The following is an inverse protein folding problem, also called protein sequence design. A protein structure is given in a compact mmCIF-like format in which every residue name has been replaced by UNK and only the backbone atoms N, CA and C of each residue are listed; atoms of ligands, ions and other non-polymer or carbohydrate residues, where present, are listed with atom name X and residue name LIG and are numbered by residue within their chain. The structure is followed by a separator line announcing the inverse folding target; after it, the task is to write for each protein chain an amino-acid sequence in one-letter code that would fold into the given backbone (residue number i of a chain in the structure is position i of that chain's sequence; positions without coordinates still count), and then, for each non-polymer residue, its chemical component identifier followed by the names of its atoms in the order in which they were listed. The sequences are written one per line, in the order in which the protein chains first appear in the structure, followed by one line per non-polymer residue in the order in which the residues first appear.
data_IF_134398380078
#
_entry.id   IF_134398380078
#
_cell.length_a   1.000
_cell.length_b   1.000
_cell.length_c   1.000
_cell.angle_alpha   90.00
_cell.angle_beta   90.00
_cell.angle_gamma   90.00
#
_symmetry.space_group_name_H-M   'P 1'
#
loop_
_entity.id
_entity.type
_entity.pdbx_description
1 polymer ?
#
# COMPACT_ATOMS: atom_id res chain seq x y z
N UNK A 1 -20.77 -10.68 -0.35
CA UNK A 1 -19.47 -10.65 -1.43
C UNK A 1 -19.20 -9.02 -1.40
N UNK A 2 -18.07 -9.07 -0.22
CA UNK A 2 -17.59 -7.29 0.37
C UNK A 2 -16.85 -7.41 -1.03
N UNK A 3 -17.51 -6.30 -1.67
CA UNK A 3 -16.63 -5.90 -3.17
C UNK A 3 -15.34 -5.22 -2.93
N UNK A 4 -14.76 -6.15 -3.83
CA UNK A 4 -13.42 -5.62 -4.15
C UNK A 4 -12.72 -4.51 -4.60
N UNK A 5 -13.69 -3.88 -4.57
CA UNK A 5 -13.40 -2.11 -4.64
C UNK A 5 -12.88 -1.14 -3.47
N UNK A 6 -12.89 -1.71 -1.93
CA UNK A 6 -12.52 -1.08 -1.16
C UNK A 6 -11.76 -0.70 -0.95
N UNK A 7 -10.26 -1.54 -1.62
CA UNK A 7 -9.08 -0.74 -1.34
C UNK A 7 -8.75 0.69 -2.29
N UNK A 8 -9.48 0.19 -3.89
CA UNK A 8 -9.39 1.33 -4.69
C UNK A 8 -9.08 3.04 -4.27
N UNK A 9 -7.91 3.46 -4.31
CA UNK A 9 -8.36 5.27 -4.28
C UNK A 9 -8.22 5.43 -2.90
N UNK A 10 -8.03 4.35 -2.09
CA UNK A 10 -7.33 4.43 -0.65
C UNK A 10 -6.35 5.24 -0.19
N UNK A 11 -5.87 6.57 0.55
CA UNK A 11 -4.57 6.56 0.58
C UNK A 11 -4.28 6.26 2.18
N UNK A 12 -2.35 5.55 1.87
CA UNK A 12 -2.25 4.57 3.15
C UNK A 12 -0.90 5.20 3.20
N UNK A 13 -0.35 5.18 4.25
CA UNK A 13 0.93 5.56 4.43
C UNK A 13 1.65 3.77 5.31
N UNK A 14 2.41 3.95 4.59
CA UNK A 14 3.38 2.74 4.86
C UNK A 14 4.72 3.25 5.88
N UNK A 15 5.14 2.54 6.71
CA UNK A 15 6.55 3.37 7.72
C UNK A 15 7.15 1.70 8.09
N UNK A 16 8.41 1.59 7.67
CA UNK A 16 9.11 0.54 7.88
C UNK A 16 10.40 1.16 7.61
N UNK A 17 11.25 0.64 8.34
CA UNK A 17 12.89 1.17 8.13
C UNK A 17 13.77 -0.10 7.32
N UNK A 18 13.18 -0.93 6.58
CA UNK A 18 13.34 -1.88 5.68
C UNK A 18 13.35 -1.72 4.23
N UNK A 19 13.86 -1.11 2.83
CA UNK A 19 12.84 -0.80 2.03
C UNK A 19 12.38 -1.80 0.98
N UNK A 20 13.22 -3.25 1.33
CA UNK A 20 12.31 -4.32 0.27
C UNK A 20 10.89 -4.55 1.17
N UNK A 21 10.61 -4.29 2.16
CA UNK A 21 9.64 -3.99 3.17
C UNK A 21 8.49 -3.12 2.32
N UNK A 22 8.93 -2.11 1.85
CA UNK A 22 8.14 -0.89 1.65
C UNK A 22 7.77 -0.99 0.15
N UNK A 23 8.55 -2.21 -0.85
CA UNK A 23 8.35 -2.16 -2.21
C UNK A 23 7.68 -3.19 -2.24
N UNK A 24 7.87 -4.28 -1.37
CA UNK A 24 6.80 -5.49 -1.40
C UNK A 24 4.93 -5.08 -1.15
N UNK A 25 5.30 -4.22 -0.15
CA UNK A 25 4.02 -3.62 -0.05
C UNK A 25 3.25 -2.61 -0.95
N UNK A 26 4.05 -2.00 -1.58
CA UNK A 26 3.72 -0.95 -2.74
C UNK A 26 3.08 -1.85 -4.26
N UNK A 27 4.35 -3.18 -4.39
CA UNK A 27 3.43 -3.95 -4.90
C UNK A 27 2.01 -4.59 -5.08
N UNK A 28 2.08 -5.13 -3.49
CA UNK A 28 0.92 -5.76 -3.16
C UNK A 28 -0.39 -4.70 -3.23
N UNK A 29 -0.32 -3.51 -2.86
CA UNK A 29 -1.30 -2.50 -2.72
C UNK A 29 -1.60 -1.56 -4.47
N UNK A 30 -0.80 -2.30 -5.17
CA UNK A 30 -1.28 -1.21 -6.52
C UNK A 30 -2.14 -0.42 -6.83
N UNK A 31 -3.21 -0.74 -6.73
CA UNK A 31 -4.57 -0.23 -6.22
C UNK A 31 -4.90 0.61 -5.39
N UNK A 32 -4.06 1.01 -4.54
CA UNK A 32 -4.25 2.23 -3.61
C UNK A 32 -3.32 3.10 -3.57
N UNK A 33 -3.29 4.18 -3.24
CA UNK A 33 -2.41 5.77 -3.20
C UNK A 33 -1.25 5.60 -1.81
N UNK A 34 -0.43 4.87 -2.59
CA UNK A 34 0.91 4.56 -1.45
C UNK A 34 1.73 5.69 -0.96
N UNK A 35 1.54 6.06 0.11
CA UNK A 35 2.93 7.28 0.94
C UNK A 35 3.96 6.20 1.54
N UNK A 36 5.20 5.69 0.89
CA UNK A 36 6.25 5.62 1.78
C UNK A 36 7.11 6.57 3.04
N UNK A 37 7.84 5.86 4.24
CA UNK A 37 8.31 6.86 4.59
C UNK A 37 9.36 5.74 5.46
N UNK A 38 10.65 5.90 5.91
CA UNK A 38 11.59 5.34 6.46
C UNK A 38 12.25 6.20 7.20
#
# INVERSE_FOLDING_TARGET
MASDDILKGKKILVVDDEPDILETLEELLDECDIETAA
#
